data_IF_166494073660
#
_entry.id   IF_166494073660
#
_cell.length_a   1.000
_cell.length_b   1.000
_cell.length_c   1.000
_cell.angle_alpha   90.00
_cell.angle_beta   90.00
_cell.angle_gamma   90.00
#
_symmetry.space_group_name_H-M   'P 1'
#
loop_
_entity.id
_entity.type
_entity.pdbx_description
1 polymer ?
#
# COMPACT_ATOMS: atom_id res chain seq x y z
N UNK A 1 -30.79 -1.22 9.39
CA UNK A 1 -28.82 -0.72 8.72
C UNK A 1 -28.31 -0.74 10.78
N UNK A 2 -27.53 -1.86 10.34
CA UNK A 2 -26.73 -1.88 11.26
C UNK A 2 -25.64 -0.39 11.69
N UNK A 3 -25.55 0.38 12.78
CA UNK A 3 -24.87 1.35 12.42
C UNK A 3 -23.37 1.13 12.39
N UNK A 4 -22.64 1.06 11.42
CA UNK A 4 -21.34 0.75 10.79
C UNK A 4 -20.73 1.20 11.79
N UNK A 5 -19.47 0.85 12.61
CA UNK A 5 -18.71 0.90 13.37
C UNK A 5 -17.64 2.39 13.04
N UNK A 6 -17.56 3.24 13.51
CA UNK A 6 -16.43 4.14 12.95
C UNK A 6 -15.05 3.92 13.22
N UNK A 7 -14.62 3.46 12.20
CA UNK A 7 -12.60 3.48 12.07
C UNK A 7 -12.00 4.29 12.12
N UNK A 8 -10.37 4.15 11.96
CA UNK A 8 -9.46 4.72 12.23
C UNK A 8 -8.76 4.48 11.07
N UNK A 9 -8.39 4.35 9.71
CA UNK A 9 -7.83 3.87 8.90
C UNK A 9 -6.29 4.67 8.36
N UNK A 10 -5.41 3.75 8.54
CA UNK A 10 -4.00 4.50 7.97
C UNK A 10 -3.86 4.17 5.80
N UNK A 11 -3.90 5.17 5.36
CA UNK A 11 -3.97 4.84 3.72
C UNK A 11 -1.56 4.89 3.46
N UNK A 12 -1.01 4.10 3.45
CA UNK A 12 0.11 3.96 3.30
C UNK A 12 0.65 4.23 2.09
N UNK A 13 1.64 5.08 1.67
CA UNK A 13 1.84 5.78 0.28
C UNK A 13 2.97 6.69 0.04
N UNK A 14 4.01 5.93 -0.36
CA UNK A 14 5.71 5.83 -0.77
C UNK A 14 5.24 6.91 -2.27
N UNK A 15 6.04 8.38 -1.94
CA UNK A 15 5.92 9.04 -3.49
C UNK A 15 7.15 9.35 -3.54
N UNK A 16 7.24 10.29 -4.71
CA UNK A 16 8.52 10.91 -5.52
C UNK A 16 8.23 11.63 -6.56
N UNK A 17 8.33 12.43 -7.26
CA UNK A 17 8.84 13.50 -8.58
C UNK A 17 9.97 13.16 -9.44
N UNK A 18 10.79 12.24 -8.85
CA UNK A 18 11.74 11.85 -9.13
C UNK A 18 11.57 11.14 -11.20
N UNK A 19 11.86 11.25 -12.19
CA UNK A 19 12.00 10.99 -13.41
C UNK A 19 10.26 11.51 -13.69
N UNK A 20 10.16 12.79 -13.38
CA UNK A 20 9.05 13.06 -13.92
C UNK A 20 8.83 14.83 -13.83
N UNK A 21 10.00 15.36 -14.69
CA UNK A 21 10.49 16.65 -14.73
C UNK A 21 10.12 17.58 -15.30
N UNK A 22 8.99 17.33 -15.93
CA UNK A 22 7.68 18.46 -16.06
C UNK A 22 6.79 18.72 -15.51
N UNK A 23 6.65 17.97 -13.88
CA UNK A 23 5.86 18.16 -13.19
C UNK A 23 6.58 19.58 -12.42
N UNK A 24 5.57 20.68 -12.53
CA UNK A 24 5.93 21.94 -11.82
C UNK A 24 5.94 21.98 -10.24
N UNK A 25 4.44 21.19 -10.22
CA UNK A 25 3.55 21.39 -8.78
C UNK A 25 3.18 20.36 -7.91
N UNK A 26 2.25 20.28 -7.36
CA UNK A 26 1.98 19.24 -6.59
C UNK A 26 0.60 19.08 -7.57
N UNK A 27 0.21 19.49 -8.21
CA UNK A 27 -1.03 19.74 -8.80
C UNK A 27 -0.86 18.90 -10.08
N UNK A 28 0.58 18.76 -10.99
CA UNK A 28 0.98 18.13 -11.49
C UNK A 28 0.96 16.57 -11.61
N UNK A 29 0.69 16.07 -10.25
CA UNK A 29 1.23 14.59 -9.51
C UNK A 29 0.17 13.82 -9.65
N UNK A 30 0.67 12.95 -9.45
CA UNK A 30 -0.64 11.45 -9.87
C UNK A 30 -1.21 11.47 -8.22
N UNK A 31 -0.26 11.44 -7.42
CA UNK A 31 -0.71 11.97 -5.64
C UNK A 31 -1.92 12.38 -5.51
N UNK A 32 -1.67 14.10 -6.42
CA UNK A 32 -3.16 15.08 -6.10
C UNK A 32 -4.06 14.43 -7.12
N UNK A 33 -3.57 14.05 -8.67
CA UNK A 33 -4.55 13.75 -9.16
C UNK A 33 -5.58 12.60 -9.63
N UNK A 34 -4.86 11.24 -9.50
CA UNK A 34 -5.46 10.29 -9.21
C UNK A 34 -5.89 9.84 -7.46
N UNK A 35 -4.84 9.95 -6.98
CA UNK A 35 -5.12 8.99 -5.63
C UNK A 35 -5.86 10.03 -4.89
N UNK A 36 -5.68 10.90 -4.48
CA UNK A 36 -6.07 11.45 -3.23
C UNK A 36 -8.00 12.22 -4.08
N UNK A 37 -7.65 12.71 -5.07
CA UNK A 37 -8.56 12.91 -5.91
C UNK A 37 -9.74 11.95 -6.02
N UNK A 38 -9.35 10.74 -6.33
CA UNK A 38 -10.20 9.17 -6.41
C UNK A 38 -10.39 8.55 -5.44
N UNK A 39 -9.76 9.02 -4.00
CA UNK A 39 -10.21 8.39 -2.82
C UNK A 39 -11.45 9.11 -2.52
N UNK A 40 -10.86 10.23 -2.35
CA UNK A 40 -12.13 11.53 -2.13
C UNK A 40 -13.18 11.13 -2.23
N UNK A 41 -13.45 10.97 -3.30
CA UNK A 41 -14.81 10.73 -3.90
C UNK A 41 -15.45 9.64 -3.71
N UNK A 42 -14.46 8.74 -3.35
CA UNK A 42 -14.83 7.11 -2.98
C UNK A 42 -14.88 6.59 -2.08
N UNK A 43 -14.73 7.57 -0.58
CA UNK A 43 -14.21 6.81 0.66
C UNK A 43 -15.43 6.77 1.50
N UNK A 44 -15.69 5.77 2.23
CA UNK A 44 -16.95 5.97 3.17
C UNK A 44 -16.64 7.05 4.43
N UNK A 45 -17.83 7.94 4.77
CA UNK A 45 -17.57 8.88 4.94
C UNK A 45 -17.66 9.04 6.70
N UNK A 46 -18.21 8.05 7.26
CA UNK A 46 -18.16 7.99 8.75
C UNK A 46 -16.94 7.28 9.00
N UNK A 47 -15.66 6.50 8.52
CA UNK A 47 -14.53 6.55 8.67
C UNK A 47 -13.57 8.05 9.07
N UNK A 48 -12.25 7.89 10.16
CA UNK A 48 -11.62 8.60 9.87
C UNK A 48 -10.48 8.18 9.09
N UNK A 49 -9.79 8.70 8.04
CA UNK A 49 -8.64 8.60 7.19
C UNK A 49 -7.36 9.08 7.65
N UNK A 50 -6.03 8.48 7.77
CA UNK A 50 -4.76 9.53 7.76
C UNK A 50 -4.10 8.68 6.63
N UNK A 51 -3.69 10.15 5.57
CA UNK A 51 -2.93 9.20 4.38
C UNK A 51 -1.62 9.54 4.96
N UNK A 52 -0.57 8.52 5.68
CA UNK A 52 1.10 8.51 5.62
C UNK A 52 1.37 8.14 4.38
N UNK A 53 1.93 9.87 3.96
CA UNK A 53 2.70 10.04 2.85
C UNK A 53 3.99 9.86 2.71
N UNK A 54 4.81 8.66 2.22
CA UNK A 54 6.44 8.53 2.67
C UNK A 54 7.06 9.73 1.80
N UNK A 55 8.11 10.63 1.87
CA UNK A 55 8.85 11.74 0.87
C UNK A 55 10.38 10.91 0.80
N UNK A 56 11.08 11.21 0.14
CA UNK A 56 12.45 11.12 -0.32
C UNK A 56 12.62 12.47 0.52
N UNK A 57 13.80 12.49 1.00
CA UNK A 57 14.30 14.07 1.90
C UNK A 57 14.91 14.97 0.55
N UNK A 58 15.17 14.81 -0.25
CA UNK A 58 15.38 15.83 -1.55
C UNK A 58 14.68 15.69 -2.89
N UNK A 59 13.13 14.86 -2.75
CA UNK A 59 12.51 15.58 -3.01
C UNK A 59 11.89 16.63 -3.84
N UNK A 60 11.90 17.05 -5.39
CA UNK A 60 11.82 18.22 -5.76
C UNK A 60 10.42 19.51 -5.30
N UNK A 61 9.33 18.29 -5.38
CA UNK A 61 8.01 18.27 -4.82
C UNK A 61 7.57 18.22 -3.47
N UNK A 62 7.00 17.07 -3.32
CA UNK A 62 6.38 16.44 -1.91
C UNK A 62 7.25 17.39 -0.51
N UNK A 63 8.73 17.53 -0.99
CA UNK A 63 9.42 17.45 0.63
C UNK A 63 9.13 19.61 0.77
N UNK A 64 8.17 19.91 -0.39
CA UNK A 64 8.16 21.34 0.02
C UNK A 64 6.95 21.33 0.89
N UNK A 65 7.50 22.66 2.17
CA UNK A 65 5.86 23.11 2.99
C UNK A 65 4.77 23.44 2.25
N UNK A 66 5.05 24.34 1.26
CA UNK A 66 3.95 24.45 0.08
C UNK A 66 3.16 24.35 0.02
N UNK A 67 3.72 22.78 -0.90
CA UNK A 67 2.98 21.89 -1.88
C UNK A 67 2.07 20.70 -0.50
N UNK A 68 3.01 20.41 0.72
CA UNK A 68 2.21 19.78 1.78
C UNK A 68 0.58 20.55 1.69
N UNK A 69 1.29 22.33 2.16
CA UNK A 69 0.23 22.63 2.41
C UNK A 69 -1.26 23.10 1.69
N UNK A 70 -1.19 22.88 0.12
CA UNK A 70 -1.51 22.54 -0.40
C UNK A 70 -2.83 21.59 -0.60
N UNK A 71 -2.01 19.96 -0.54
CA UNK A 71 -2.79 18.92 0.28
C UNK A 71 -3.51 19.23 1.12
N UNK A 72 -2.95 19.92 2.46
CA UNK A 72 -3.63 20.05 3.64
C UNK A 72 -4.90 20.66 3.65
N UNK A 73 -5.31 21.49 2.51
CA UNK A 73 -6.31 22.57 1.94
C UNK A 73 -7.81 21.37 2.03
N UNK A 74 -7.42 20.05 1.49
CA UNK A 74 -8.47 19.01 1.28
C UNK A 74 -9.04 18.91 2.66
N UNK A 75 -8.72 19.06 3.83
CA UNK A 75 -9.02 19.01 5.18
C UNK A 75 -10.22 20.07 5.66
N UNK A 76 -10.42 21.23 4.57
CA UNK A 76 -11.33 21.61 4.35
C UNK A 76 -12.82 21.64 3.84
N UNK A 77 -12.81 20.27 2.69
CA UNK A 77 -13.82 19.90 2.51
C UNK A 77 -13.66 18.70 2.85
N UNK A 78 -12.99 17.83 3.42
CA UNK A 78 -13.24 16.55 4.03
C UNK A 78 -12.49 16.44 5.18
N UNK A 79 -13.69 17.04 6.25
CA UNK A 79 -13.52 16.84 8.09
C UNK A 79 -12.69 15.27 8.50
N UNK A 80 -13.48 14.83 7.82
CA UNK A 80 -12.77 13.23 8.24
C UNK A 80 -11.65 12.85 7.60
N UNK A 81 -10.75 13.16 6.77
CA UNK A 81 -9.09 13.36 6.62
C UNK A 81 -8.45 14.15 6.83
N UNK A 82 -7.46 13.13 7.15
CA UNK A 82 -5.87 14.24 7.64
C UNK A 82 -4.79 13.42 6.86
N UNK A 83 -3.69 14.20 6.77
CA UNK A 83 -2.35 14.09 5.72
C UNK A 83 -1.27 14.14 7.01
N UNK A 84 -0.44 12.82 6.80
CA UNK A 84 1.09 13.52 7.44
C UNK A 84 2.43 13.04 6.61
N UNK A 85 2.90 13.73 6.51
CA UNK A 85 4.24 13.88 5.24
C UNK A 85 5.34 13.32 6.05
N UNK A 86 5.59 12.18 5.84
CA UNK A 86 6.91 11.47 6.92
C UNK A 86 8.43 11.68 5.96
N UNK A 87 9.32 12.66 6.36
CA UNK A 87 10.60 12.82 5.41
C UNK A 87 11.33 11.35 5.63
N UNK A 88 11.39 10.32 4.70
CA UNK A 88 12.42 9.10 4.51
C UNK A 88 14.33 9.32 4.45
N UNK A 89 14.88 9.76 5.76
CA UNK A 89 16.07 10.09 6.04
C UNK A 89 16.08 8.67 5.96
N UNK A 90 17.82 8.62 5.41
CA UNK A 90 18.36 7.00 5.46
C UNK A 90 17.96 5.59 4.58
N UNK A 91 16.73 5.73 3.91
CA UNK A 91 16.04 4.56 3.26
C UNK A 91 16.91 4.93 1.61
N UNK A 92 17.54 3.53 1.40
CA UNK A 92 17.90 3.87 0.25
C UNK A 92 16.61 3.76 -0.70
N UNK A 93 16.93 5.03 -2.39
CA UNK A 93 15.53 5.65 -2.57
C UNK A 93 15.23 4.33 -3.42
N UNK A 94 13.84 3.88 -3.94
CA UNK A 94 13.09 3.06 -4.38
C UNK A 94 13.04 1.58 -3.37
N UNK A 95 13.59 1.22 -2.41
CA UNK A 95 13.37 0.63 -1.68
C UNK A 95 12.07 0.54 -0.78
N UNK A 96 11.15 0.18 -1.91
CA UNK A 96 9.38 0.85 -1.27
C UNK A 96 9.22 0.05 0.08
N UNK A 97 9.49 -1.49 0.03
CA UNK A 97 8.86 -1.92 1.48
C UNK A 97 9.67 -1.49 3.13
N UNK A 98 10.92 -0.86 2.36
CA UNK A 98 11.21 0.03 3.89
C UNK A 98 10.25 1.14 4.31
N UNK A 99 9.90 1.89 3.15
CA UNK A 99 9.17 3.01 3.27
C UNK A 99 7.74 2.52 3.49
N UNK A 100 7.02 1.45 3.22
CA UNK A 100 6.00 1.14 3.71
C UNK A 100 5.96 1.03 5.11
N UNK A 101 7.31 0.09 5.44
CA UNK A 101 7.03 -0.55 6.89
C UNK A 101 7.08 0.85 7.82
N UNK A 102 7.77 1.92 7.46
CA UNK A 102 7.91 2.82 8.14
C UNK A 102 6.49 3.84 8.23
N UNK A 103 5.47 3.56 7.32
CA UNK A 103 4.50 4.36 7.65
C UNK A 103 3.55 3.09 7.86
N UNK A 104 4.26 1.73 7.75
CA UNK A 104 2.59 1.17 8.61
C UNK A 104 3.06 1.06 10.23
N UNK A 105 4.53 1.47 10.64
CA UNK A 105 4.73 1.39 11.82
C UNK A 105 3.94 2.50 12.45
N UNK A 106 4.18 3.88 12.01
CA UNK A 106 3.53 4.50 12.08
C UNK A 106 2.31 4.92 12.60
N UNK A 107 1.55 4.27 11.30
CA UNK A 107 0.05 4.15 11.48
C UNK A 107 -0.43 3.52 12.16
N UNK A 108 -0.06 2.41 12.97
CA UNK A 108 -0.14 1.25 13.71
C UNK A 108 -0.27 2.07 15.26
N UNK A 109 1.08 3.09 15.25
CA UNK A 109 1.58 3.24 16.94
C UNK A 109 0.37 4.43 17.06
N UNK A 110 -0.19 5.40 16.12
CA UNK A 110 -0.87 6.12 16.38
C UNK A 110 -2.49 5.58 16.46
N UNK A 111 -2.55 3.96 16.51
CA UNK A 111 -4.10 3.42 16.47
C UNK A 111 -4.96 3.24 15.56
N UNK A 112 -4.25 3.52 14.49
CA UNK A 112 -4.86 2.91 13.29
C UNK A 112 -5.09 1.44 13.33
N UNK A 113 -6.55 1.19 12.77
CA UNK A 113 -7.33 -0.39 13.26
C UNK A 113 -7.23 -0.94 11.59
N UNK A 114 -7.16 -0.20 10.13
CA UNK A 114 -7.20 -0.96 9.15
C UNK A 114 -6.00 0.24 8.60
N UNK A 115 -5.19 -0.46 7.52
CA UNK A 115 -4.09 -0.42 6.87
C UNK A 115 -4.48 -0.21 5.38
N UNK A 116 -4.42 0.72 4.73
CA UNK A 116 -4.52 0.47 3.09
C UNK A 116 -3.05 0.69 2.45
N UNK A 117 -2.32 0.06 1.98
CA UNK A 117 -1.03 0.16 1.27
C UNK A 117 -1.61 0.56 0.06
N UNK A 118 -1.28 1.32 -0.75
CA UNK A 118 -1.18 1.66 -2.11
C UNK A 118 -0.05 2.72 -2.57
N UNK A 119 0.18 2.70 -4.24
CA UNK A 119 0.35 3.81 -4.81
C UNK A 119 0.44 5.05 -4.58
N UNK A 120 1.17 6.27 -4.93
CA UNK A 120 0.25 7.46 -5.56
C UNK A 120 -0.59 7.84 -6.48
N UNK A 121 -0.61 6.50 -7.41
CA UNK A 121 -1.29 6.62 -8.81
C UNK A 121 -2.36 5.95 -9.18
N UNK A 122 -2.93 5.52 -7.78
CA UNK A 122 -3.86 4.75 -7.54
C UNK A 122 -5.48 5.62 -8.30
N UNK A 123 -6.38 4.49 -9.19
CA UNK A 123 -7.20 5.54 -9.44
C UNK A 123 -8.38 4.63 -8.73
N UNK A 124 -9.05 4.97 -7.49
CA UNK A 124 -10.30 4.33 -7.43
C UNK A 124 -11.63 4.98 -8.22
N UNK A 125 -12.46 3.61 -8.35
CA UNK A 125 -13.38 3.79 -9.56
C UNK A 125 -14.85 3.22 -8.56
N UNK A 126 -14.60 2.98 -7.54
CA UNK A 126 -16.06 2.29 -6.93
C UNK A 126 -16.16 2.51 -5.13
N UNK A 127 -17.44 3.11 -4.83
CA UNK A 127 -17.38 3.08 -3.90
C UNK A 127 -17.79 2.26 -2.61
N UNK A 128 -17.88 2.08 -1.42
CA UNK A 128 -17.86 1.54 -0.84
C UNK A 128 -17.06 0.21 -0.73
N UNK A 129 -16.03 0.60 -1.06
CA UNK A 129 -15.16 -0.80 -1.06
C UNK A 129 -14.37 -0.82 0.43
N UNK A 130 -14.18 0.19 0.64
CA UNK A 130 -13.88 0.37 2.64
C UNK A 130 -14.51 -0.56 3.53
N UNK A 131 -16.28 -0.16 3.15
CA UNK A 131 -16.80 -0.97 4.13
C UNK A 131 -16.58 -2.60 3.80
N UNK A 132 -16.72 -2.67 2.42
CA UNK A 132 -16.74 -3.93 2.29
C UNK A 132 -15.31 -5.03 2.77
N UNK A 133 -14.03 -4.13 2.53
CA UNK A 133 -13.03 -4.56 2.98
C UNK A 133 -12.85 -4.84 4.21
N UNK A 134 -13.22 -3.98 5.28
CA UNK A 134 -13.42 -4.22 6.50
C UNK A 134 -14.46 -5.00 6.90
N UNK A 135 -15.75 -4.97 6.26
CA UNK A 135 -16.82 -6.37 6.92
C UNK A 135 -16.12 -7.66 6.36
N UNK A 136 -15.31 -7.69 5.56
CA UNK A 136 -14.43 -9.17 4.94
C UNK A 136 -13.75 -9.59 5.63
N UNK A 137 -12.22 -8.77 6.64
CA UNK A 137 -11.74 -8.80 7.49
C UNK A 137 -12.08 -9.22 8.81
N UNK A 138 -13.33 -8.94 9.21
CA UNK A 138 -13.98 -9.07 10.53
C UNK A 138 -14.65 -10.32 10.47
N UNK A 139 -15.22 -10.70 8.95
CA UNK A 139 -15.90 -12.12 8.76
C UNK A 139 -14.68 -13.65 9.04
N UNK A 140 -13.34 -13.33 9.18
CA UNK A 140 -12.17 -13.26 9.47
C UNK A 140 -11.19 -13.26 10.24
N UNK A 141 -11.38 -12.96 11.35
CA UNK A 141 -11.34 -12.62 12.54
C UNK A 141 -9.35 -11.23 12.75
N UNK A 142 -9.67 -10.44 11.31
CA UNK A 142 -9.30 -9.52 11.16
C UNK A 142 -7.85 -10.14 10.12
N UNK A 143 -7.86 -11.39 10.17
CA UNK A 143 -6.94 -12.25 9.20
C UNK A 143 -6.97 -12.16 8.06
N UNK A 144 -6.21 -11.62 6.83
CA UNK A 144 -6.23 -11.52 5.57
C UNK A 144 -5.68 -10.73 4.62
N UNK A 145 -5.67 -10.36 3.38
CA UNK A 145 -5.77 -9.15 2.54
C UNK A 145 -6.82 -9.00 2.01
N UNK A 146 -7.31 -8.55 1.76
CA UNK A 146 -8.74 -7.92 0.44
C UNK A 146 -8.26 -6.03 0.67
N UNK A 147 -9.65 -6.44 -0.91
CA UNK A 147 -9.41 -4.70 -1.56
C UNK A 147 -9.77 -5.27 -3.03
N UNK A 148 -9.71 -3.47 -3.65
CA UNK A 148 -10.82 -3.49 -5.08
C UNK A 148 -9.70 -4.58 -5.99
N UNK A 149 -10.33 -5.51 -7.16
CA UNK A 149 -9.16 -5.45 -8.18
C UNK A 149 -9.12 -4.42 -8.43
N UNK A 150 -7.67 -4.93 -9.66
CA UNK A 150 -7.36 -4.21 -10.61
C UNK A 150 -7.15 -4.64 -11.76
N UNK A 151 -6.45 -3.72 -12.49
CA UNK A 151 -5.67 -3.98 -13.69
C UNK A 151 -4.81 -5.10 -14.00
N UNK A 152 -4.47 -5.82 -13.35
CA UNK A 152 -3.71 -7.38 -12.79
C UNK A 152 -4.99 -8.47 -12.40
N UNK A 153 -5.20 -8.96 -13.51
CA UNK A 153 -6.53 -10.12 -12.91
C UNK A 153 -5.66 -11.33 -11.94
N UNK A 154 -4.55 -11.37 -11.33
CA UNK A 154 -4.11 -12.99 -10.55
C UNK A 154 -3.95 -12.27 -9.52
N UNK A 155 -3.53 -10.71 -9.29
CA UNK A 155 -3.00 -10.57 -7.98
C UNK A 155 -3.58 -8.92 -7.15
N UNK A 156 -4.03 -9.18 -6.20
CA UNK A 156 -4.11 -7.74 -5.50
C UNK A 156 -3.04 -6.80 -5.33
N UNK A 157 -2.93 -5.95 -5.91
CA UNK A 157 -1.18 -5.11 -6.09
C UNK A 157 -1.75 -3.86 -5.11
N UNK A 158 -2.77 -3.65 -4.74
CA UNK A 158 -2.89 -2.35 -3.57
C UNK A 158 -3.98 -3.52 -2.61
N UNK A 159 -3.85 -3.43 -1.43
CA UNK A 159 -4.34 -4.21 -0.29
C UNK A 159 -4.94 -3.33 1.07
N UNK A 160 -5.37 -3.47 2.09
CA UNK A 160 -5.78 -3.44 3.18
C UNK A 160 -5.89 -4.53 4.06
N UNK A 161 -5.26 -4.17 4.88
CA UNK A 161 -5.12 -5.14 6.17
C UNK A 161 -5.30 -4.91 7.58
N UNK A 162 -5.45 -5.56 8.46
CA UNK A 162 -6.12 -5.33 9.89
C UNK A 162 -4.55 -5.23 10.51
N UNK A 163 -4.70 -4.44 11.91
CA UNK A 163 -3.96 -4.97 12.80
C UNK A 163 -3.43 -6.18 13.00
N UNK A 164 -3.69 -7.14 12.78
CA UNK A 164 -3.50 -8.45 12.91
C UNK A 164 -2.42 -8.79 11.75
N UNK A 165 -2.19 -8.03 10.77
CA UNK A 165 -1.05 -8.16 10.20
C UNK A 165 0.24 -7.77 10.60
N UNK A 166 0.23 -6.77 11.25
CA UNK A 166 1.72 -6.35 12.50
C UNK A 166 1.73 -7.56 13.57
N UNK A 167 0.73 -8.14 14.00
CA UNK A 167 0.70 -9.05 14.86
C UNK A 167 1.73 -10.29 14.53
N UNK A 168 1.37 -10.35 13.67
CA UNK A 168 1.63 -11.64 12.37
C UNK A 168 3.17 -11.60 12.50
N UNK A 169 3.20 -10.52 11.47
CA UNK A 169 4.64 -10.54 10.89
C UNK A 169 5.89 -9.43 11.49
N UNK A 170 5.29 -8.47 12.32
CA UNK A 170 5.72 -7.31 12.80
C UNK A 170 6.29 -5.94 11.83
N UNK A 171 6.00 -6.20 10.35
CA UNK A 171 5.90 -5.33 9.47
C UNK A 171 5.12 -5.20 8.22
N UNK A 172 5.22 -4.58 7.16
CA UNK A 172 4.06 -5.34 6.31
C UNK A 172 4.54 -5.47 5.06
N UNK A 173 5.76 -5.48 4.45
CA UNK A 173 6.57 -6.08 3.96
C UNK A 173 7.97 -6.39 4.35
N UNK A 174 8.52 -7.67 3.96
CA UNK A 174 9.64 -8.24 3.94
C UNK A 174 10.44 -7.48 3.63
N UNK A 175 11.74 -6.89 4.35
CA UNK A 175 13.03 -5.85 3.66
C UNK A 175 13.77 -6.19 2.33
N UNK A 176 14.10 -7.69 2.84
CA UNK A 176 14.54 -8.36 1.46
C UNK A 176 14.24 -8.07 -0.38
N UNK A 177 12.84 -8.04 -0.50
CA UNK A 177 12.54 -7.63 -1.35
C UNK A 177 12.52 -5.85 -1.62
N UNK A 178 13.43 -5.22 -2.40
CA UNK A 178 13.28 -3.91 -2.78
C UNK A 178 11.91 -3.01 -3.15
N UNK A 179 11.56 -3.42 -4.35
CA UNK A 179 10.31 -3.18 -4.49
C UNK A 179 9.23 -3.88 -5.56
N UNK A 180 9.63 -4.42 -6.54
CA UNK A 180 9.07 -5.86 -7.20
C UNK A 180 8.65 -6.71 -6.78
N UNK A 181 7.56 -7.44 -7.22
CA UNK A 181 6.98 -8.60 -6.16
C UNK A 181 6.93 -8.52 -4.58
N UNK A 182 7.05 -7.36 -3.89
CA UNK A 182 6.18 -7.07 -2.69
C UNK A 182 5.07 -7.63 -2.80
N UNK A 183 3.98 -7.68 -4.04
CA UNK A 183 2.62 -7.79 -3.94
C UNK A 183 2.37 -9.10 -4.21
N UNK A 184 3.11 -10.39 -5.33
CA UNK A 184 3.16 -11.10 -5.18
C UNK A 184 3.70 -12.00 -3.72
N UNK A 185 4.35 -11.25 -3.03
CA UNK A 185 4.87 -12.05 -1.78
C UNK A 185 3.70 -12.08 -0.81
N UNK A 186 2.56 -10.82 -0.76
CA UNK A 186 1.56 -11.02 0.44
C UNK A 186 0.47 -11.49 -0.05
N UNK A 187 0.12 -11.93 -1.52
CA UNK A 187 -0.51 -13.31 -2.59
C UNK A 187 0.06 -14.07 -1.87
N UNK A 188 0.88 -14.75 -2.14
CA UNK A 188 1.31 -16.06 -1.49
C UNK A 188 1.20 -16.60 -0.39
N UNK A 189 1.55 -15.37 0.53
CA UNK A 189 1.75 -15.80 1.70
C UNK A 189 -0.04 -15.82 2.40
N UNK A 190 -0.72 -15.18 1.75
CA UNK A 190 -2.37 -15.35 1.92
C UNK A 190 -3.09 -16.05 1.38
N UNK A 191 -3.29 -16.54 0.39
CA UNK A 191 -3.76 -17.47 -0.70
C UNK A 191 -3.72 -18.81 0.10
N UNK A 192 -4.47 -19.55 -0.22
CA UNK A 192 -6.11 -19.10 -1.11
C UNK A 192 -6.76 -18.49 0.17
N UNK A 193 -6.73 -19.16 1.40
CA UNK A 193 -7.55 -19.30 2.90
C UNK A 193 -7.99 -17.85 3.15
N UNK A 194 -6.89 -16.94 2.57
CA UNK A 194 -7.01 -15.88 3.65
C UNK A 194 -6.61 -14.58 2.53
N UNK A 195 -6.59 -14.96 1.34
CA UNK A 195 -7.40 -13.74 0.07
C UNK A 195 -8.20 -13.68 -0.29
N UNK A 196 -9.00 -12.24 -0.02
CA UNK A 196 -10.00 -11.77 -0.50
C UNK A 196 -10.40 -10.64 -1.42
N UNK A 197 -10.27 -10.82 -2.81
CA UNK A 197 -10.46 -9.65 -3.78
C UNK A 197 -11.79 -9.81 -3.45
N UNK A 198 -11.76 -8.33 -3.59
CA UNK A 198 -13.70 -7.66 -3.67
C UNK A 198 -13.74 -7.47 -5.38
N UNK A 199 -14.56 -8.19 -5.50
CA UNK A 199 -14.73 -8.61 -7.14
C UNK A 199 -15.52 -7.32 -7.85
N UNK A 200 -16.67 -6.88 -6.70
CA UNK A 200 -17.41 -5.83 -7.06
C UNK A 200 -16.63 -4.56 -7.29
N UNK A 201 -15.47 -4.02 -6.62
CA UNK A 201 -14.70 -2.76 -6.76
C UNK A 201 -13.57 -3.40 -7.40
N UNK A 202 -12.67 -2.04 -7.89
CA UNK A 202 -12.16 -1.46 -8.72
C UNK A 202 -11.24 -0.38 -8.69
N UNK A 203 -9.81 -0.68 -8.56
CA UNK A 203 -8.91 0.53 -8.78
C UNK A 203 -7.90 0.22 -9.52
N UNK A 204 -7.38 1.15 -10.74
CA UNK A 204 -6.60 0.64 -11.65
C UNK A 204 -5.36 1.62 -11.06
N UNK A 205 -4.11 0.94 -11.78
CA UNK A 205 -2.57 1.96 -11.30
C UNK A 205 -2.62 2.56 -12.84
N UNK A 206 -2.99 3.70 -12.68
CA UNK A 206 -2.42 5.05 -14.05
C UNK A 206 -1.37 5.36 -13.78
N UNK A 207 -0.34 5.10 -13.19
CA UNK A 207 1.01 5.72 -13.32
C UNK A 207 1.61 5.38 -14.67
N UNK A 208 2.50 6.26 -14.92
CA UNK A 208 3.93 5.91 -15.76
C UNK A 208 4.80 4.96 -15.76
N UNK A 209 5.69 5.35 -16.53
CA UNK A 209 6.91 4.65 -16.50
C UNK A 209 7.77 4.09 -14.73
N UNK A 210 8.21 3.11 -14.14
CA UNK A 210 8.95 3.38 -12.44
C UNK A 210 9.44 4.27 -12.47
N UNK A 211 9.72 5.02 -11.36
CA UNK A 211 10.54 6.08 -10.53
C UNK A 211 11.75 5.34 -9.97
N UNK A 212 11.83 4.71 -10.00
CA UNK A 212 13.33 3.70 -9.06
C UNK A 212 13.79 2.49 -10.00
N UNK A 213 14.84 2.18 -9.72
CA UNK A 213 15.69 1.34 -10.71
C UNK A 213 15.00 -0.31 -10.13
N UNK A 214 14.63 -1.11 -10.93
CA UNK A 214 14.19 -2.33 -10.36
C UNK A 214 14.86 -3.07 -9.53
N UNK A 215 14.53 -3.98 -7.90
CA UNK A 215 15.38 -4.30 -7.44
C UNK A 215 16.55 -3.57 -7.08
N UNK A 216 16.66 -2.00 -7.07
CA UNK A 216 18.04 -1.30 -7.29
C UNK A 216 18.82 -1.54 -7.88
N UNK A 217 18.40 -2.37 -9.13
CA UNK A 217 19.49 -2.39 -10.31
C UNK A 217 19.51 -1.72 -11.49
N UNK A 218 20.58 -1.14 -11.26
CA UNK A 218 20.58 0.01 -12.74
C UNK A 218 20.78 -1.09 -14.11
N UNK A 219 20.91 -2.15 -14.39
CA UNK A 219 21.02 -2.97 -15.73
C UNK A 219 20.18 -4.13 -15.25
N UNK A 220 19.02 -4.22 -14.66
CA UNK A 220 17.89 -4.93 -14.79
C UNK A 220 17.20 -5.23 -15.51
N UNK A 221 17.05 -4.37 -16.68
CA UNK A 221 16.63 -4.17 -17.82
C UNK A 221 17.49 -4.60 -18.62
N UNK A 222 18.49 -4.67 -18.89
CA UNK A 222 19.66 -5.17 -19.97
C UNK A 222 19.22 -5.18 -21.35
N UNK A 223 19.54 -6.26 -22.14
CA UNK A 223 18.45 -6.90 -23.05
C UNK A 223 17.44 -7.55 -22.84
N UNK A 224 16.46 -7.88 -23.48
CA UNK A 224 15.09 -8.53 -23.56
C UNK A 224 15.33 -9.76 -22.99
N UNK A 225 16.12 -10.70 -23.14
CA UNK A 225 15.85 -12.22 -22.71
C UNK A 225 16.88 -11.93 -20.98
N UNK A 226 17.59 -10.64 -20.87
CA UNK A 226 18.16 -10.61 -19.64
C UNK A 226 17.02 -9.84 -18.45
N UNK A 227 16.37 -9.35 -19.15
CA UNK A 227 15.40 -8.49 -18.52
C UNK A 227 14.25 -9.76 -18.08
N UNK A 228 13.64 -10.41 -19.14
CA UNK A 228 13.16 -11.55 -18.68
C UNK A 228 13.55 -12.77 -17.92
N UNK A 229 15.21 -13.09 -18.22
CA UNK A 229 15.62 -13.82 -17.12
C UNK A 229 15.62 -13.19 -15.26
N UNK A 230 16.20 -11.82 -15.59
CA UNK A 230 16.31 -11.10 -13.88
C UNK A 230 14.79 -11.10 -13.56
N UNK A 231 13.55 -10.77 -14.16
CA UNK A 231 12.13 -11.26 -13.82
C UNK A 231 11.78 -12.51 -13.27
N UNK A 232 12.13 -13.55 -13.67
CA UNK A 232 11.86 -14.63 -13.54
C UNK A 232 12.42 -15.47 -12.00
N UNK A 233 13.90 -14.92 -12.33
CA UNK A 233 14.70 -14.77 -11.18
C UNK A 233 14.03 -14.32 -9.81
N UNK A 234 13.51 -12.68 -9.88
CA UNK A 234 13.03 -12.01 -9.08
C UNK A 234 12.15 -12.52 -8.32
N UNK A 235 10.75 -12.85 -9.36
CA UNK A 235 9.75 -13.67 -8.85
C UNK A 235 9.72 -15.38 -8.12
N UNK A 236 10.60 -16.41 -8.39
CA UNK A 236 11.47 -17.34 -8.02
C UNK A 236 12.31 -17.06 -6.54
N UNK A 237 13.16 -15.58 -6.01
CA UNK A 237 13.65 -15.86 -4.81
C UNK A 237 12.31 -15.08 -4.20
N UNK A 238 11.59 -14.57 -4.58
CA UNK A 238 9.76 -13.84 -3.54
C UNK A 238 9.18 -14.88 -3.46
N UNK A 239 9.31 -15.90 -4.20
CA UNK A 239 7.86 -17.05 -4.11
C UNK A 239 8.61 -18.33 -3.31
N UNK A 240 10.16 -18.20 -2.89
CA UNK A 240 10.71 -18.79 -1.63
C UNK A 240 10.50 -18.38 -0.72
N UNK A 241 10.99 -16.96 -0.57
CA UNK A 241 10.73 -16.23 0.81
C UNK A 241 9.38 -16.04 1.31
N UNK A 242 7.88 -16.21 0.24
CA UNK A 242 6.76 -16.27 0.46
C UNK A 242 6.61 -17.13 1.32
N UNK A 243 6.90 -18.48 0.61
CA UNK A 243 6.74 -19.49 1.26
C UNK A 243 7.08 -19.75 2.92
N UNK A 244 8.29 -19.63 2.72
CA UNK A 244 8.93 -19.17 4.44
C UNK A 244 8.31 -18.35 5.44
N UNK A 245 8.02 -17.47 4.79
CA UNK A 245 6.57 -16.29 5.81
C UNK A 245 5.63 -16.85 5.46
N UNK A 246 5.02 -17.69 4.61
CA UNK A 246 4.02 -18.44 5.23
C UNK A 246 3.92 -19.42 6.42
N UNK A 247 5.12 -19.50 6.74
CA UNK A 247 4.83 -20.86 8.12
C UNK A 247 4.89 -19.72 8.90
N UNK A 248 5.46 -18.42 8.96
CA UNK A 248 4.75 -17.21 10.45
C UNK A 248 3.18 -17.18 10.67
N UNK A 249 2.21 -17.10 9.34
CA UNK A 249 1.29 -17.14 9.56
C UNK A 249 0.73 -18.44 9.76
N UNK A 250 0.95 -19.34 9.58
CA UNK A 250 0.59 -21.01 9.85
C UNK A 250 0.94 -21.24 11.92
N UNK A 251 1.95 -20.74 11.75
CA UNK A 251 2.27 -21.05 13.07
C UNK A 251 1.32 -19.82 14.20
N UNK A 252 1.03 -18.63 13.93
CA UNK A 252 0.14 -17.73 14.23
C UNK A 252 -1.11 -18.32 14.47
N UNK A 253 -1.79 -18.97 13.43
CA UNK A 253 -2.90 -19.54 13.82
C UNK A 253 -2.95 -20.87 14.65
N UNK A 254 -1.85 -21.69 14.03
CA UNK A 254 -2.14 -22.88 15.38
C UNK A 254 -1.99 -22.82 16.75
N UNK A 255 -1.31 -21.11 17.53
CA UNK A 255 -1.28 -20.75 18.71
C UNK A 255 -2.28 -19.86 18.55
N UNK A 256 -3.32 -19.32 17.84
CA UNK A 256 -4.40 -18.94 18.13
C UNK A 256 -5.45 -20.18 18.80
N UNK A 257 -5.59 -21.06 17.95
CA UNK A 257 -6.33 -22.22 17.97
C UNK A 257 -6.18 -23.45 19.19
N UNK A 258 -4.80 -23.57 19.98
CA UNK A 258 -4.34 -23.36 21.02
C UNK A 258 -4.93 -23.13 22.35
N UNK A 259 -5.40 -21.57 22.14
CA UNK A 259 -5.80 -21.10 23.30
C UNK A 259 -7.29 -21.24 23.34
N UNK A 260 -8.14 -22.37 23.03
CA UNK A 260 -9.16 -22.37 22.68
C UNK A 260 -10.00 -23.79 22.98
#
# INVERSE_FOLDING_TARGET
>A
MTKQNKHKIGLLIPTTSKGRDSWATVKDTYLFNLTLKTFLLTQNKEHEYIFYIGIDADDRIFSKPNYQEEIHRFKNAFKNVDYQFIIMKNIKKGHLTVMWNVLFQKAYDQGCEYFFQCGDDINFRTQNWVNDSINKLKQHNGIGITGPINNNPQILTQCMVSRKHMEIFGWFFPVEIINWCCDDWYNIVYQPQFFFPLGNHFCSNDGGAPRYDINNDKKFKGTQNKFIENIQKLRNDTRILAQKHKEILLNYLACLNAVH
#
